data_IF_813243853125
#
_entry.id   IF_813243853125
#
_cell.length_a   1.000
_cell.length_b   1.000
_cell.length_c   1.000
_cell.angle_alpha   90.00
_cell.angle_beta   90.00
_cell.angle_gamma   90.00
#
_symmetry.space_group_name_H-M   'P 1'
#
loop_
_entity.id
_entity.type
_entity.pdbx_description
1 polymer ?
#
# COMPACT_ATOMS: atom_id res chain seq x y z
N UNK A 1 14.23 -22.13 4.67
CA UNK A 1 13.24 -21.77 4.88
C UNK A 1 12.64 -21.01 6.25
N UNK A 2 12.95 -21.49 7.22
CA UNK A 2 13.24 -21.02 8.64
C UNK A 2 13.67 -19.25 8.75
N UNK A 3 14.44 -18.93 7.92
CA UNK A 3 15.46 -17.87 8.02
C UNK A 3 15.12 -17.09 7.40
N UNK A 4 13.34 -16.90 7.11
CA UNK A 4 12.29 -15.07 6.28
C UNK A 4 12.24 -14.71 7.69
N UNK A 5 12.57 -15.01 8.82
CA UNK A 5 12.37 -14.55 10.08
C UNK A 5 13.24 -14.13 11.44
N UNK A 6 13.62 -12.78 11.79
CA UNK A 6 14.31 -12.59 12.14
C UNK A 6 14.61 -13.63 13.61
N UNK A 7 15.45 -13.85 14.41
CA UNK A 7 15.56 -14.53 16.16
C UNK A 7 14.69 -14.94 16.45
N UNK A 8 13.29 -14.40 16.36
CA UNK A 8 12.54 -15.20 17.54
C UNK A 8 11.38 -16.13 16.39
N UNK A 9 11.40 -16.74 15.23
CA UNK A 9 10.84 -17.54 14.48
C UNK A 9 12.10 -18.36 14.09
N UNK A 10 13.58 -18.43 14.36
CA UNK A 10 14.22 -19.31 13.79
C UNK A 10 14.21 -20.56 14.69
N UNK A 11 13.90 -20.35 15.76
CA UNK A 11 13.67 -21.39 16.13
C UNK A 11 12.16 -22.37 16.60
N UNK A 12 11.38 -22.05 15.76
CA UNK A 12 10.16 -22.58 15.23
C UNK A 12 10.38 -23.43 14.28
N UNK A 13 10.69 -24.92 14.59
CA UNK A 13 10.99 -25.65 13.94
C UNK A 13 9.96 -26.10 12.65
N UNK A 14 8.44 -25.62 12.50
CA UNK A 14 7.15 -25.84 11.71
C UNK A 14 7.10 -24.30 10.98
N UNK A 15 7.90 -23.60 10.91
CA UNK A 15 7.79 -22.00 10.44
C UNK A 15 7.87 -22.34 8.64
N UNK A 16 6.90 -22.86 8.01
CA UNK A 16 7.09 -22.67 6.66
C UNK A 16 6.27 -21.63 6.47
N UNK A 17 6.98 -20.54 5.71
CA UNK A 17 6.07 -19.53 5.25
C UNK A 17 5.72 -20.25 3.95
N UNK A 18 5.10 -19.92 3.26
CA UNK A 18 4.74 -20.34 2.15
C UNK A 18 4.05 -19.28 1.47
N UNK A 19 4.96 -18.43 0.70
CA UNK A 19 4.41 -17.04 -0.17
C UNK A 19 3.79 -17.30 -1.34
N UNK A 20 2.78 -18.50 -1.44
CA UNK A 20 2.03 -18.93 -2.14
C UNK A 20 1.52 -17.40 -2.73
N UNK A 21 0.65 -16.55 -2.04
CA UNK A 21 0.08 -15.67 -2.34
C UNK A 21 0.62 -13.93 -2.32
N UNK A 22 1.58 -14.39 -2.28
CA UNK A 22 2.81 -12.88 -3.00
C UNK A 22 2.48 -13.29 -4.41
N UNK A 23 1.93 -12.50 -4.69
CA UNK A 23 1.73 -12.22 -6.28
C UNK A 23 2.80 -11.12 -6.37
N UNK A 24 3.50 -11.30 -6.61
CA UNK A 24 4.65 -10.40 -7.23
C UNK A 24 4.41 -9.91 -8.58
N UNK A 25 3.71 -8.97 -8.91
CA UNK A 25 3.50 -8.43 -10.05
C UNK A 25 4.76 -7.97 -10.51
N UNK A 26 5.48 -8.88 -11.04
CA UNK A 26 6.83 -8.42 -12.02
C UNK A 26 6.38 -7.84 -13.00
N UNK A 27 5.90 -6.44 -12.83
CA UNK A 27 5.75 -5.45 -14.06
C UNK A 27 7.37 -6.04 -15.12
N UNK A 28 7.36 -6.75 -16.13
CA UNK A 28 8.50 -6.92 -16.49
C UNK A 28 8.44 -5.73 -17.90
N UNK A 29 9.08 -5.03 -17.19
CA UNK A 29 9.67 -3.97 -18.33
C UNK A 29 10.23 -3.76 -19.62
N UNK A 30 10.37 -4.98 -19.89
CA UNK A 30 11.27 -5.16 -21.14
C UNK A 30 10.38 -5.41 -22.12
N UNK A 31 8.82 -5.26 -21.49
CA UNK A 31 8.07 -5.82 -23.07
C UNK A 31 7.16 -4.42 -23.12
N UNK A 32 7.38 -3.77 -22.77
CA UNK A 32 6.35 -2.15 -22.81
C UNK A 32 7.15 -1.51 -23.63
N UNK A 33 6.63 -0.94 -24.76
CA UNK A 33 7.25 0.12 -25.51
C UNK A 33 7.50 1.47 -24.55
N UNK A 34 6.54 1.58 -23.56
CA UNK A 34 6.53 2.74 -22.70
C UNK A 34 6.37 2.08 -20.93
N UNK A 35 7.68 2.99 -20.80
CA UNK A 35 7.94 2.43 -19.52
C UNK A 35 6.48 3.22 -18.66
N UNK A 36 5.98 2.13 -17.70
CA UNK A 36 4.78 3.17 -17.24
C UNK A 36 5.57 3.25 -15.71
N UNK A 37 5.52 3.97 -15.25
CA UNK A 37 6.33 5.07 -13.78
C UNK A 37 5.71 4.51 -13.14
N UNK A 38 6.23 4.03 -11.69
CA UNK A 38 5.52 3.13 -10.27
C UNK A 38 3.90 3.98 -10.19
N UNK A 39 4.37 5.88 -10.40
CA UNK A 39 2.83 6.41 -9.76
C UNK A 39 1.43 6.23 -10.62
N UNK A 40 1.97 5.79 -11.94
CA UNK A 40 0.42 5.50 -12.93
C UNK A 40 0.88 3.61 -12.68
N UNK A 41 1.32 3.14 -12.34
CA UNK A 41 0.83 1.78 -11.86
C UNK A 41 0.08 1.68 -10.47
N UNK A 42 0.63 2.32 -9.50
CA UNK A 42 -0.05 2.86 -7.86
C UNK A 42 -1.24 3.52 -8.20
N UNK A 43 -1.34 4.20 -9.15
CA UNK A 43 -2.57 4.78 -9.49
C UNK A 43 -3.83 4.08 -10.43
N UNK A 44 -3.51 3.07 -11.17
CA UNK A 44 -3.96 1.98 -11.96
C UNK A 44 -4.54 1.16 -11.33
N UNK A 45 -4.05 0.56 -10.00
CA UNK A 45 -3.70 -0.52 -9.31
C UNK A 45 -5.18 0.22 -8.09
N UNK A 46 -4.97 1.14 -7.66
CA UNK A 46 -5.73 1.99 -6.89
C UNK A 46 -7.51 2.48 -7.82
N UNK A 47 -7.18 3.12 -9.04
CA UNK A 47 -8.18 2.60 -9.71
C UNK A 47 -9.14 1.50 -9.57
N UNK A 48 -8.12 0.50 -9.89
CA UNK A 48 -9.22 -0.85 -10.13
C UNK A 48 -9.60 -1.51 -9.12
N UNK A 49 -9.71 -1.14 -7.88
CA UNK A 49 -10.20 -1.50 -6.29
C UNK A 49 -11.25 -0.59 -6.46
N UNK A 50 -10.91 0.91 -6.92
CA UNK A 50 -12.33 1.89 -6.45
C UNK A 50 -13.22 1.36 -7.47
N UNK A 51 -13.07 0.85 -8.87
CA UNK A 51 -13.85 0.35 -9.93
C UNK A 51 -14.58 -0.95 -9.44
N UNK A 52 -14.20 -1.62 -8.41
CA UNK A 52 -14.86 -2.84 -8.42
C UNK A 52 -13.90 -4.43 -9.14
N UNK A 53 -12.44 -3.92 -10.25
CA UNK A 53 -12.14 -5.02 -10.67
C UNK A 53 -11.44 -5.84 -9.97
N UNK A 54 -11.21 -5.34 -8.77
CA UNK A 54 -10.23 -6.33 -7.62
C UNK A 54 -10.81 -6.06 -6.76
N UNK A 55 -11.34 -7.52 -6.03
CA UNK A 55 -12.07 -7.76 -4.90
C UNK A 55 -11.33 -7.14 -3.89
N UNK A 56 -11.56 -7.16 -2.76
CA UNK A 56 -11.15 -7.20 -1.43
C UNK A 56 -10.71 -5.81 -0.74
N UNK A 57 -9.33 -5.46 -0.16
CA UNK A 57 -9.12 -3.93 0.23
C UNK A 57 -7.60 -3.99 -0.21
N UNK A 58 -7.07 -3.19 -0.70
CA UNK A 58 -5.66 -2.95 -0.92
C UNK A 58 -4.89 -2.10 0.39
N UNK A 59 -3.99 -2.78 0.54
CA UNK A 59 -2.49 -2.37 1.59
C UNK A 59 -1.51 -2.44 0.83
N UNK A 60 -1.09 -0.76 1.08
CA UNK A 60 -0.24 -0.82 0.17
C UNK A 60 1.16 0.26 0.95
N UNK A 61 1.62 -0.59 1.09
CA UNK A 61 3.41 -0.04 1.93
C UNK A 61 4.32 0.19 1.23
N UNK A 62 4.02 1.91 1.12
CA UNK A 62 5.25 3.00 0.45
C UNK A 62 5.75 4.06 0.73
N UNK A 63 7.15 4.11 1.09
CA UNK A 63 7.46 4.78 2.11
C UNK A 63 7.90 6.00 1.68
N UNK A 64 6.83 6.87 0.57
CA UNK A 64 6.54 7.85 0.24
C UNK A 64 5.51 8.88 0.40
N UNK A 65 5.33 9.58 1.26
CA UNK A 65 4.58 10.70 1.56
C UNK A 65 4.47 11.78 0.52
N UNK A 66 5.13 12.07 -0.64
CA UNK A 66 4.80 12.87 -1.47
C UNK A 66 3.73 12.23 -2.83
N UNK A 67 4.57 11.24 -2.64
CA UNK A 67 4.00 9.98 -4.11
C UNK A 67 2.91 9.30 -3.77
N UNK A 68 2.43 9.04 -2.24
CA UNK A 68 0.78 8.85 -1.86
C UNK A 68 0.35 9.92 -2.34
N UNK A 69 0.64 10.80 -1.52
CA UNK A 69 -0.48 12.29 -1.95
C UNK A 69 -0.60 12.51 -3.51
N UNK A 70 0.37 12.30 -4.22
CA UNK A 70 0.09 12.82 -5.30
C UNK A 70 -0.66 11.68 -5.90
N UNK A 71 -0.53 10.34 -5.62
CA UNK A 71 -1.38 9.04 -6.33
C UNK A 71 -3.06 9.80 -5.69
N UNK A 72 -3.26 10.09 -4.36
CA UNK A 72 -4.55 10.43 -4.21
C UNK A 72 -5.28 11.51 -4.77
N UNK A 73 -4.49 12.74 -5.13
CA UNK A 73 -4.28 13.81 -6.05
C UNK A 73 -5.26 13.36 -7.11
N UNK A 74 -4.38 12.58 -7.77
CA UNK A 74 -5.11 11.97 -9.11
C UNK A 74 -6.53 11.27 -9.15
N UNK A 75 -6.49 10.36 -7.91
CA UNK A 75 -7.58 9.82 -7.60
C UNK A 75 -8.92 10.49 -7.91
N UNK A 76 -8.75 11.81 -7.07
CA UNK A 76 -9.70 13.02 -6.52
C UNK A 76 -10.06 13.42 -7.99
N UNK A 77 -9.55 13.38 -9.38
CA UNK A 77 -9.90 13.41 -10.68
C UNK A 77 -10.82 12.59 -11.25
N UNK A 78 -10.83 11.03 -10.62
CA UNK A 78 -11.35 10.31 -11.22
C UNK A 78 -13.11 10.25 -11.55
N UNK A 79 -13.11 9.90 -12.26
CA UNK A 79 -14.65 9.94 -12.43
C UNK A 79 -15.08 8.49 -13.38
N UNK A 80 -16.03 7.97 -13.55
CA UNK A 80 -16.72 6.77 -14.14
C UNK A 80 -17.02 7.31 -15.96
N UNK A 81 -16.25 6.60 -16.11
CA UNK A 81 -16.30 6.73 -17.71
C UNK A 81 -17.88 7.02 -18.62
N UNK A 82 -18.33 6.27 -17.74
CA UNK A 82 -20.10 6.26 -18.39
C UNK A 82 -21.02 7.12 -18.01
N UNK A 83 -21.56 7.16 -16.53
CA UNK A 83 -22.03 7.91 -16.13
C UNK A 83 -21.52 9.23 -15.50
N UNK A 84 -20.06 9.33 -15.68
CA UNK A 84 -19.07 10.86 -15.12
C UNK A 84 -19.43 11.64 -13.62
N UNK A 85 -19.83 9.86 -12.73
CA UNK A 85 -20.13 10.51 -11.83
C UNK A 85 -18.03 10.46 -10.89
N UNK A 86 -17.85 11.03 -9.76
CA UNK A 86 -17.00 11.26 -9.09
C UNK A 86 -16.84 9.32 -8.25
N UNK A 87 -15.74 8.86 -8.85
CA UNK A 87 -15.56 7.75 -8.16
C UNK A 87 -14.76 7.91 -7.00
N UNK A 88 -14.20 9.17 -6.66
CA UNK A 88 -13.48 9.35 -5.27
C UNK A 88 -14.05 9.87 -4.24
N UNK A 89 -14.12 8.63 -3.39
CA UNK A 89 -14.37 8.76 -1.89
C UNK A 89 -13.49 9.04 -0.77
N UNK A 90 -13.51 10.22 -0.33
CA UNK A 90 -12.51 9.64 0.77
C UNK A 90 -12.24 8.91 1.93
N UNK A 91 -13.84 8.65 2.07
CA UNK A 91 -13.87 7.37 3.00
C UNK A 91 -13.52 6.03 2.64
N UNK A 92 -12.73 6.23 1.35
CA UNK A 92 -12.44 5.00 0.83
C UNK A 92 -10.94 4.46 0.93
N UNK A 93 -10.62 5.50 1.83
CA UNK A 93 -9.01 5.98 1.12
C UNK A 93 -8.55 6.11 2.71
N UNK A 94 -7.60 5.20 3.11
CA UNK A 94 -6.76 5.55 4.75
C UNK A 94 -5.24 5.58 4.51
N UNK A 95 -4.88 6.70 4.78
CA UNK A 95 -3.04 7.24 4.74
C UNK A 95 -2.40 6.94 6.55
N UNK A 96 -1.53 6.35 6.34
CA UNK A 96 -1.11 5.95 7.77
C UNK A 96 0.32 6.17 7.57
N UNK A 97 1.20 7.42 8.21
CA UNK A 97 2.24 7.85 8.22
C UNK A 97 2.70 8.45 9.57
N UNK A 98 4.37 9.22 9.58
CA UNK A 98 4.02 9.59 10.79
C UNK A 98 3.31 10.65 10.42
N UNK A 99 2.94 11.31 12.36
CA UNK A 99 2.04 12.21 12.30
C UNK A 99 3.09 13.81 12.92
N UNK A 100 3.41 14.07 11.88
CA UNK A 100 4.41 15.36 12.20
C UNK A 100 3.44 16.48 11.38
N UNK A 101 3.98 17.62 11.73
CA UNK A 101 4.35 18.89 10.77
C UNK A 101 4.41 18.80 9.38
N UNK A 102 5.41 18.23 8.89
CA UNK A 102 5.87 18.15 7.93
C UNK A 102 4.97 17.46 6.95
N UNK A 103 4.66 16.14 7.92
CA UNK A 103 3.85 15.28 6.79
C UNK A 103 2.50 16.11 6.57
N UNK A 104 1.73 16.33 7.90
CA UNK A 104 0.37 17.41 7.59
C UNK A 104 0.49 17.88 6.27
N UNK A 105 1.67 18.94 6.51
CA UNK A 105 1.93 20.19 5.02
C UNK A 105 1.96 19.77 3.52
N UNK A 106 2.77 18.32 3.71
CA UNK A 106 2.76 17.94 2.32
C UNK A 106 1.41 16.97 1.94
N UNK A 107 0.91 16.23 3.01
CA UNK A 107 -0.96 16.09 2.61
C UNK A 107 -1.40 16.85 1.90
N UNK A 108 -1.87 18.10 3.04
CA UNK A 108 -2.91 19.21 2.79
C UNK A 108 -2.48 19.93 1.67
N UNK A 109 -1.43 20.02 1.03
CA UNK A 109 -0.89 20.61 -0.06
C UNK A 109 -1.24 20.31 -1.21
N UNK A 110 -1.26 18.78 -1.15
CA UNK A 110 -1.67 17.95 -2.35
C UNK A 110 -3.00 17.33 -2.57
N UNK A 111 -3.70 17.12 -1.18
CA UNK A 111 -4.85 16.61 -1.55
C UNK A 111 -6.30 17.32 -0.98
N UNK A 112 -5.62 18.68 -0.47
CA UNK A 112 -6.19 19.49 -0.22
C UNK A 112 -7.16 19.40 1.29
N UNK A 113 -7.51 20.55 1.77
CA UNK A 113 -8.21 20.58 3.39
C UNK A 113 -9.01 19.65 3.59
N UNK A 114 -10.07 19.30 2.78
CA UNK A 114 -10.64 18.57 2.80
C UNK A 114 -10.78 16.91 2.70
N UNK A 115 -9.72 16.57 2.73
CA UNK A 115 -8.48 15.49 2.79
C UNK A 115 -7.50 15.26 4.00
N UNK A 116 -7.31 16.41 4.70
CA UNK A 116 -6.03 16.62 5.60
C UNK A 116 -5.59 15.98 6.82
N UNK A 117 -6.48 15.09 6.87
CA UNK A 117 -5.96 13.76 8.23
C UNK A 117 -5.05 12.74 7.58
N UNK A 118 -4.11 12.31 8.79
CA UNK A 118 -3.21 11.48 9.20
C UNK A 118 -4.19 10.67 9.46
N UNK A 119 -4.09 9.28 9.16
CA UNK A 119 -5.45 8.19 9.67
C UNK A 119 -4.18 7.78 10.66
N UNK A 120 -4.62 7.21 12.14
CA UNK A 120 -4.16 6.04 12.84
C UNK A 120 -4.02 4.60 12.45
N UNK A 121 -3.19 4.11 12.66
CA UNK A 121 -2.72 2.30 12.48
C UNK A 121 -4.11 1.66 13.04
N UNK A 122 -4.64 2.45 14.09
CA UNK A 122 -5.76 1.73 14.93
C UNK A 122 -7.24 2.24 14.03
N UNK A 123 -6.95 3.32 13.15
CA UNK A 123 -8.51 3.56 12.48
C UNK A 123 -9.27 2.48 11.88
N UNK A 124 -10.57 2.33 11.55
CA UNK A 124 -10.83 1.35 10.76
C UNK A 124 -10.22 0.89 9.46
N UNK A 125 -9.72 -0.12 8.72
CA UNK A 125 -9.50 -0.21 7.41
C UNK A 125 -10.40 0.23 6.08
N UNK A 126 -10.34 0.86 5.18
CA UNK A 126 -10.84 1.08 4.04
C UNK A 126 -10.50 0.38 2.57
N UNK A 127 -11.03 0.63 1.67
CA UNK A 127 -11.02 -0.02 0.46
C UNK A 127 -10.03 -0.03 -0.24
N UNK A 128 -8.62 1.14 0.46
CA UNK A 128 -7.74 1.61 0.02
C UNK A 128 -6.60 2.09 1.06
N UNK A 129 -5.72 1.20 1.51
CA UNK A 129 -5.21 1.82 2.83
C UNK A 129 -3.22 1.97 2.56
N UNK A 130 -2.72 3.13 2.60
CA UNK A 130 -1.50 3.64 1.91
C UNK A 130 -0.75 3.75 3.41
N UNK A 131 0.35 2.77 3.59
CA UNK A 131 1.57 3.38 4.74
C UNK A 131 2.91 3.37 4.57
N UNK A 132 3.79 4.21 5.48
CA UNK A 132 4.68 4.50 4.88
C UNK A 132 5.75 3.50 6.53
N UNK A 133 6.84 3.84 6.28
CA UNK A 133 7.70 2.96 7.23
C UNK A 133 7.12 2.71 8.90
N UNK A 134 7.04 3.96 9.48
CA UNK A 134 6.23 3.82 10.43
C UNK A 134 5.25 2.38 10.75
N UNK A 135 4.32 2.00 9.75
CA UNK A 135 3.78 0.86 10.03
C UNK A 135 4.51 -0.38 9.37
N UNK A 136 5.72 -0.23 8.95
CA UNK A 136 6.23 -1.57 9.02
C UNK A 136 6.52 -2.49 9.46
N UNK A 137 7.09 -1.96 10.87
CA UNK A 137 7.08 -2.47 12.01
C UNK A 137 6.06 -2.59 13.07
N UNK A 138 5.94 -3.38 13.61
CA UNK A 138 5.16 -3.71 15.28
C UNK A 138 3.00 -3.20 14.94
N UNK A 139 2.74 -3.39 13.67
CA UNK A 139 1.33 -3.21 13.64
C UNK A 139 0.51 -4.73 13.06
N UNK A 140 -0.17 -5.02 13.81
CA UNK A 140 -1.30 -6.24 13.23
C UNK A 140 -2.52 -5.67 12.90
N UNK A 141 -2.88 -5.55 11.57
CA UNK A 141 -3.61 -5.40 10.50
C UNK A 141 -4.71 -6.49 10.63
N UNK A 142 -5.54 -6.42 11.25
CA UNK A 142 -7.00 -7.43 11.10
C UNK A 142 -8.31 -7.09 9.52
N UNK A 143 -7.96 -8.12 8.78
CA UNK A 143 -8.43 -7.92 7.64
C UNK A 143 -8.70 -9.21 6.95
N UNK A 144 -9.72 -9.51 6.94
CA UNK A 144 -10.45 -10.73 6.03
C UNK A 144 -10.12 -11.05 4.58
N UNK A 145 -10.46 -9.43 3.84
CA UNK A 145 -10.25 -9.00 2.45
C UNK A 145 -9.24 -8.21 2.20
N UNK A 146 -8.23 -8.06 3.19
CA UNK A 146 -6.78 -7.69 2.67
C UNK A 146 -5.66 -8.11 1.87
N UNK A 147 -5.53 -7.52 0.59
CA UNK A 147 -4.23 -7.95 -0.04
C UNK A 147 -3.10 -7.01 0.58
N UNK A 148 -1.72 -7.72 0.14
CA UNK A 148 -1.07 -7.03 0.78
C UNK A 148 0.12 -6.29 -0.62
N UNK A 149 0.35 -4.85 -0.55
CA UNK A 149 1.01 -4.65 -2.07
C UNK A 149 2.31 -3.95 -1.52
N UNK A 150 3.41 -4.08 -1.92
CA UNK A 150 4.77 -3.44 -1.77
C UNK A 150 5.25 -2.74 -2.74
N UNK A 151 5.70 -1.15 -2.60
CA UNK A 151 5.51 -0.61 -3.99
C UNK A 151 6.87 0.24 -3.28
N UNK A 152 8.23 -0.13 -4.55
CA UNK A 152 9.92 0.08 -4.41
C UNK A 152 9.79 1.14 -5.83
N UNK A 153 10.74 2.17 -5.83
CA UNK A 153 10.80 3.09 -6.63
C UNK A 153 12.21 3.19 -6.72
N UNK A 154 13.29 2.57 -7.32
CA UNK A 154 14.29 3.04 -8.02
C UNK A 154 15.03 4.13 -7.70
N UNK A 155 14.25 5.05 -8.41
CA UNK A 155 14.72 6.62 -8.20
C UNK A 155 14.83 6.80 -6.98
N UNK A 156 13.95 6.53 -5.62
CA UNK A 156 13.55 7.02 -4.20
C UNK A 156 14.30 6.02 -3.23
N UNK A 157 15.18 6.17 -2.75
CA UNK A 157 15.97 5.27 -1.95
C UNK A 157 15.42 5.28 -1.03
N UNK A 158 14.50 5.70 -0.42
CA UNK A 158 13.77 6.09 0.80
C UNK A 158 12.82 4.84 1.12
N UNK A 159 11.92 4.20 -0.28
CA UNK A 159 11.04 3.24 -0.80
C UNK A 159 12.32 1.97 -1.03
N UNK A 160 13.04 2.13 -0.77
CA UNK A 160 13.81 0.78 -0.92
C UNK A 160 13.76 0.07 0.47
N UNK A 161 13.49 -1.43 0.06
CA UNK A 161 13.54 -2.20 1.53
C UNK A 161 14.08 -3.42 1.47
N UNK A 162 14.24 -3.98 2.46
CA UNK A 162 15.32 -4.77 2.71
C UNK A 162 14.43 -6.37 2.58
N UNK A 163 14.58 -7.16 1.54
CA UNK A 163 14.01 -8.35 0.86
C UNK A 163 14.05 -9.33 2.24
N UNK A 164 14.92 -9.48 2.89
CA UNK A 164 15.29 -10.35 3.68
C UNK A 164 14.71 -9.99 5.24
N UNK A 165 14.65 -8.34 5.33
CA UNK A 165 13.69 -7.79 6.63
C UNK A 165 12.85 -7.93 6.22
N UNK A 166 12.43 -6.76 5.70
CA UNK A 166 11.51 -5.87 5.80
C UNK A 166 9.75 -6.54 4.46
N UNK A 167 10.30 -6.89 3.73
CA UNK A 167 9.32 -7.65 3.00
C UNK A 167 8.51 -9.08 3.53
N UNK A 168 9.50 -9.70 4.27
CA UNK A 168 8.70 -10.77 5.35
C UNK A 168 8.02 -10.37 6.65
N UNK A 169 8.25 -9.17 7.11
CA UNK A 169 7.67 -8.71 8.07
C UNK A 169 6.47 -7.62 7.58
N UNK A 170 6.20 -6.82 6.41
CA UNK A 170 5.40 -6.23 5.69
C UNK A 170 4.45 -6.69 5.20
N UNK A 171 4.52 -8.55 4.65
CA UNK A 171 3.92 -9.39 4.07
C UNK A 171 2.92 -10.39 5.75
N UNK A 172 4.00 -10.09 6.81
CA UNK A 172 3.04 -10.64 8.09
C UNK A 172 2.03 -9.67 8.85
N UNK A 173 2.03 -8.54 8.43
CA UNK A 173 1.17 -7.32 8.96
C UNK A 173 -0.57 -7.78 8.42
N UNK A 174 -1.11 -8.47 7.58
CA UNK A 174 -1.96 -8.15 6.84
C UNK A 174 -2.62 -9.79 7.95
N UNK A 175 -3.59 -9.58 8.76
CA UNK A 175 -3.81 -10.83 9.36
C UNK A 175 -5.55 -11.81 9.39
N UNK A 176 -5.11 -12.72 9.07
CA UNK A 176 -7.10 -13.37 8.96
C UNK A 176 -7.07 -12.87 7.39
N UNK A 177 -6.31 -12.55 6.64
CA UNK A 177 -6.81 -12.61 5.34
C UNK A 177 -7.38 -13.57 4.40
N UNK A 178 -8.25 -14.05 3.68
CA UNK A 178 -8.55 -15.37 2.59
C UNK A 178 -7.83 -14.84 1.79
N UNK A 179 -6.45 -14.29 1.13
CA UNK A 179 -6.00 -14.28 0.61
C UNK A 179 -4.42 -14.65 0.74
N UNK A 180 -4.21 -15.33 1.70
CA UNK A 180 -2.98 -15.76 2.48
C UNK A 180 -3.09 -17.40 1.97
#
# INVERSE_FOLDING_TARGET
>A
KRDYFPSALVHLPLCTIVWNNVKAVKFNLQSLEKRVGVNNALFGLCMDYLMGNIEGNAHIFYNSVSEISKTIEKLKKLKDPETKEELFNPNNIRFVCSDNHENKKKVRKTTGERWGDINSITDPVRKINFYTATAFEGADILDEDGQTYIVIDDAIDATKVDFHILVPQICGRIRNTRFN
#
